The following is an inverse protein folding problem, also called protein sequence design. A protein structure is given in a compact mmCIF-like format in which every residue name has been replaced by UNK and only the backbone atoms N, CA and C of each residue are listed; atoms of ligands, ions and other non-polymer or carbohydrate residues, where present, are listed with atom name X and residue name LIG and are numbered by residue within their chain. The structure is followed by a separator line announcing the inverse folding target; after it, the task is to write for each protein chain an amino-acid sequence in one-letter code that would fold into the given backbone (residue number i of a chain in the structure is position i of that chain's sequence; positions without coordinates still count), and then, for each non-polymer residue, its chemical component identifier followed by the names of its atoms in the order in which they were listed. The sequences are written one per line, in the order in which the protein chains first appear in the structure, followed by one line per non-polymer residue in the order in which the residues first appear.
data_IF_151424532260
#
_entry.id   IF_151424532260
#
_cell.length_a   1.000
_cell.length_b   1.000
_cell.length_c   1.000
_cell.angle_alpha   90.00
_cell.angle_beta   90.00
_cell.angle_gamma   90.00
#
_symmetry.space_group_name_H-M   'P 1'
#
loop_
_entity.id
_entity.type
_entity.pdbx_description
1 polymer ?
#
# COMPACT_ATOMS: atom_id res chain seq x y z
N UNK A 1 3.34 13.62 -8.21
CA UNK A 1 3.77 12.82 -9.32
C UNK A 1 4.89 11.90 -8.48
N UNK A 2 5.77 13.10 -8.62
CA UNK A 2 6.99 12.36 -8.01
C UNK A 2 7.10 11.84 -6.89
N UNK A 3 6.31 12.04 -5.73
CA UNK A 3 6.45 11.01 -4.54
C UNK A 3 5.93 9.66 -4.49
N UNK A 4 4.43 9.39 -5.18
CA UNK A 4 4.13 8.15 -6.02
C UNK A 4 5.45 7.07 -6.80
N UNK A 5 5.40 8.16 -7.55
CA UNK A 5 6.68 7.59 -8.62
C UNK A 5 7.93 6.88 -7.24
N UNK A 6 8.34 7.62 -6.61
CA UNK A 6 9.54 7.34 -5.63
C UNK A 6 8.88 5.80 -5.00
N UNK A 7 7.74 6.26 -4.60
CA UNK A 7 7.06 5.41 -3.65
C UNK A 7 7.39 3.88 -4.71
N UNK A 8 6.73 3.91 -5.62
CA UNK A 8 6.61 2.75 -6.70
C UNK A 8 7.61 2.38 -6.42
N UNK A 9 8.31 2.74 -6.86
CA UNK A 9 9.93 2.38 -7.63
C UNK A 9 10.84 2.20 -6.20
N UNK A 10 10.73 2.47 -5.24
CA UNK A 10 11.40 1.51 -3.77
C UNK A 10 10.17 0.37 -3.46
N UNK A 11 9.06 0.63 -3.70
CA UNK A 11 8.18 -0.76 -3.37
C UNK A 11 8.49 -2.09 -4.24
N UNK A 12 8.86 -1.38 -5.43
CA UNK A 12 8.96 -2.46 -6.30
C UNK A 12 10.53 -3.43 -6.68
N UNK A 13 11.52 -2.53 -5.90
CA UNK A 13 12.54 -3.33 -4.94
C UNK A 13 12.20 -4.50 -4.50
N UNK A 14 11.19 -4.71 -3.68
CA UNK A 14 10.37 -5.81 -2.71
C UNK A 14 10.09 -6.51 -3.04
N UNK A 15 10.74 -7.93 -3.48
CA UNK A 15 10.78 -9.36 -4.14
C UNK A 15 11.29 -9.28 -5.61
N UNK A 16 12.12 -8.60 -5.67
CA UNK A 16 12.43 -8.57 -7.17
C UNK A 16 13.25 -10.03 -7.51
N UNK A 17 12.70 -10.30 -8.80
CA UNK A 17 13.83 -11.54 -9.28
C UNK A 17 14.50 -11.38 -10.64
N UNK A 18 14.90 -12.28 -11.02
CA UNK A 18 15.62 -11.76 -12.51
C UNK A 18 14.69 -11.29 -13.42
N UNK A 19 13.30 -12.32 -13.44
CA UNK A 19 12.43 -12.52 -14.45
C UNK A 19 10.90 -11.14 -13.67
N UNK A 20 11.11 -10.96 -13.35
CA UNK A 20 10.22 -9.68 -12.61
C UNK A 20 9.97 -9.94 -11.03
N UNK A 21 8.92 -9.63 -10.43
CA UNK A 21 8.32 -9.42 -8.92
C UNK A 21 7.98 -10.70 -8.51
N UNK A 22 7.95 -11.15 -7.19
CA UNK A 22 7.53 -12.27 -6.44
C UNK A 22 7.63 -12.10 -5.37
N UNK A 23 6.01 -11.40 -4.77
CA UNK A 23 5.56 -11.44 -3.46
C UNK A 23 4.20 -12.19 -3.63
N UNK A 24 4.47 -13.39 -3.69
CA UNK A 24 3.33 -14.87 -3.29
C UNK A 24 2.94 -14.08 -1.79
N UNK A 25 1.55 -13.87 -1.48
CA UNK A 25 0.97 -13.89 -0.49
C UNK A 25 1.50 -14.58 0.59
N UNK A 26 1.84 -14.24 1.67
CA UNK A 26 2.31 -14.58 3.38
C UNK A 26 3.86 -14.93 2.66
N UNK A 27 4.35 -14.77 1.72
CA UNK A 27 5.91 -15.00 1.69
C UNK A 27 6.73 -14.16 2.46
N UNK A 28 8.03 -14.20 2.81
CA UNK A 28 8.54 -13.02 3.45
C UNK A 28 9.05 -11.59 2.35
N UNK A 29 8.70 -11.89 1.04
CA UNK A 29 8.69 -11.05 0.18
C UNK A 29 7.61 -9.63 0.22
N UNK A 30 6.43 -10.72 0.26
CA UNK A 30 5.01 -10.01 0.83
C UNK A 30 5.13 -9.03 2.33
N UNK A 31 5.68 -10.10 3.11
CA UNK A 31 5.64 -9.38 4.48
C UNK A 31 6.12 -8.02 4.41
N UNK A 32 7.52 -8.20 3.85
CA UNK A 32 8.25 -6.56 3.67
C UNK A 32 7.82 -6.06 2.98
N UNK A 33 6.89 -5.67 1.94
CA UNK A 33 6.38 -5.08 1.41
C UNK A 33 4.89 -4.58 2.15
N UNK A 34 4.26 -5.56 2.63
CA UNK A 34 3.52 -4.74 3.94
C UNK A 34 4.31 -4.10 4.87
N UNK A 35 5.14 -4.15 5.43
CA UNK A 35 5.60 -3.37 6.52
C UNK A 35 6.09 -2.02 5.83
N UNK A 36 6.44 -2.19 4.29
CA UNK A 36 6.67 -0.85 3.92
C UNK A 36 5.56 0.12 3.94
N UNK A 37 4.43 -0.62 2.95
CA UNK A 37 3.08 -0.02 3.14
C UNK A 37 2.82 0.46 4.43
N UNK A 38 2.68 -0.18 5.59
CA UNK A 38 2.02 0.34 6.85
C UNK A 38 3.37 1.50 7.59
N UNK A 39 4.32 1.68 7.06
CA UNK A 39 5.15 2.48 7.51
C UNK A 39 5.01 3.38 6.09
N UNK A 40 4.39 3.69 5.50
CA UNK A 40 3.70 4.65 4.76
C UNK A 40 2.83 5.39 4.60
N UNK A 41 1.46 4.19 5.23
CA UNK A 41 0.48 4.81 6.18
C UNK A 41 0.26 5.65 7.16
N UNK A 42 1.23 4.89 7.78
CA UNK A 42 2.06 5.71 9.23
C UNK A 42 2.47 7.53 9.08
N UNK A 43 3.58 6.88 8.53
CA UNK A 43 3.90 8.61 7.60
C UNK A 43 2.75 9.61 7.02
N UNK A 44 1.68 8.98 6.53
CA UNK A 44 0.80 9.73 6.06
C UNK A 44 -0.39 10.18 7.19
N UNK A 45 0.18 9.81 8.26
CA UNK A 45 -0.96 9.93 9.52
C UNK A 45 -1.77 9.22 9.41
N UNK A 46 -2.24 8.02 9.16
CA UNK A 46 -3.44 7.64 9.22
C UNK A 46 -3.32 6.09 10.28
N UNK A 47 -4.35 5.81 10.89
CA UNK A 47 -4.45 5.03 11.97
C UNK A 47 -4.15 3.49 10.98
N UNK A 48 -3.15 2.88 11.80
CA UNK A 48 -2.89 1.58 10.58
C UNK A 48 -3.09 0.59 11.55
N UNK A 49 -4.18 -0.53 11.24
CA UNK A 49 -4.30 -1.94 11.79
C UNK A 49 -4.19 -3.09 10.61
N UNK A 50 -4.55 -4.28 11.16
CA UNK A 50 -4.49 -5.23 10.58
C UNK A 50 -5.37 -6.28 10.76
N UNK A 51 -6.39 -6.92 10.46
CA UNK A 51 -7.68 -7.64 10.65
C UNK A 51 -7.14 -8.90 10.58
N UNK A 52 -8.58 -10.11 11.17
CA UNK A 52 -7.91 -11.46 11.18
C UNK A 52 -7.67 -11.97 9.56
N UNK A 53 -8.19 -11.72 8.69
CA UNK A 53 -7.55 -11.81 7.42
C UNK A 53 -6.33 -11.29 6.96
N UNK A 54 -5.67 -11.04 7.62
CA UNK A 54 -4.24 -10.35 7.10
C UNK A 54 -4.42 -8.72 6.07
N UNK A 55 -5.58 -8.19 5.86
CA UNK A 55 -6.08 -7.26 5.08
C UNK A 55 -5.26 -6.26 5.91
N UNK A 56 -4.46 -5.18 5.54
CA UNK A 56 -3.56 -3.70 6.08
C UNK A 56 -4.76 -2.83 5.95
N UNK A 57 -5.01 -1.69 6.96
CA UNK A 57 -6.23 -0.78 7.05
C UNK A 57 -5.51 0.13 7.42
N UNK A 58 -5.66 1.34 6.88
CA UNK A 58 -5.15 2.75 7.15
C UNK A 58 -6.34 3.99 7.37
N UNK A 59 -6.50 3.89 8.01
CA UNK A 59 -8.07 5.25 8.12
C UNK A 59 -7.52 6.39 8.45
N UNK A 60 -7.72 7.19 7.98
CA UNK A 60 -8.15 8.81 7.80
C UNK A 60 -9.32 9.13 9.11
N UNK A 61 -9.76 9.74 10.01
CA UNK A 61 -10.72 10.33 10.38
C UNK A 61 -11.91 10.98 9.42
N UNK A 62 -13.18 10.73 8.99
CA UNK A 62 -14.08 11.85 8.95
C UNK A 62 -14.61 13.05 9.83
N UNK A 63 -14.85 13.90 9.23
CA UNK A 63 -15.42 14.70 10.30
C UNK A 63 -16.99 14.70 10.53
N UNK A 64 -17.61 13.81 10.12
CA UNK A 64 -18.95 13.22 10.86
C UNK A 64 -18.16 11.43 10.92
N UNK A 65 -18.73 10.66 12.08
CA UNK A 65 -17.87 9.60 12.35
C UNK A 65 -18.77 8.70 12.11
N UNK A 66 -20.36 8.78 12.01
CA UNK A 66 -21.47 8.07 11.64
C UNK A 66 -21.50 7.83 9.73
N UNK A 67 -20.91 8.19 9.42
CA UNK A 67 -21.21 7.82 7.58
C UNK A 67 -19.97 7.09 7.95
N UNK A 68 -20.49 5.97 6.56
CA UNK A 68 -19.76 5.08 6.00
C UNK A 68 -18.19 5.23 5.75
N UNK A 69 -17.23 4.97 5.65
CA UNK A 69 -16.27 5.01 4.92
C UNK A 69 -15.72 5.27 3.68
N UNK A 70 -15.19 5.62 2.87
CA UNK A 70 -14.75 5.40 1.42
C UNK A 70 -13.77 4.41 1.63
N UNK A 71 -13.85 3.91 0.42
CA UNK A 71 -12.46 2.78 0.81
C UNK A 71 -12.19 2.71 -0.69
N UNK A 72 -10.58 2.58 -0.66
CA UNK A 72 -9.40 2.70 -1.62
C UNK A 72 -8.43 2.18 -1.56
N UNK A 73 -7.81 1.37 -2.69
CA UNK A 73 -6.68 0.10 -2.79
C UNK A 73 -6.95 -0.43 -2.93
N UNK A 74 -6.16 -1.28 -3.04
CA UNK A 74 -5.91 -2.86 -4.53
C UNK A 74 -5.21 -4.24 -3.40
N UNK A 75 -4.15 -4.55 -3.82
CA UNK A 75 -3.50 -6.04 -3.51
C UNK A 75 -1.93 -5.58 -3.17
N UNK A 76 -1.39 -6.02 -2.58
CA UNK A 76 0.49 -6.03 -2.86
C UNK A 76 1.06 -7.39 -3.23
N UNK A 77 0.89 -8.00 -2.92
CA UNK A 77 1.39 -9.58 -3.37
C UNK A 77 1.17 -9.19 -5.16
N UNK A 78 2.32 -10.50 -5.40
CA UNK A 78 2.20 -10.54 -6.88
C UNK A 78 2.05 -12.57 -7.07
N UNK A 79 2.07 -12.55 -8.37
CA UNK A 79 2.32 -13.42 -8.99
C UNK A 79 3.73 -14.10 -9.49
N UNK A 80 4.36 -15.40 -9.14
CA UNK A 80 5.97 -14.93 -9.71
C UNK A 80 5.76 -14.59 -11.18
N UNK A 81 6.78 -13.98 -10.95
CA UNK A 81 7.42 -12.54 -12.23
C UNK A 81 6.65 -11.65 -12.78
N UNK A 82 5.51 -11.31 -11.63
CA UNK A 82 4.71 -10.35 -12.18
C UNK A 82 5.34 -8.59 -12.21
N UNK A 83 4.69 -8.21 -12.56
CA UNK A 83 5.04 -6.69 -12.87
C UNK A 83 5.35 -5.88 -11.38
N UNK A 84 5.37 -4.46 -11.48
CA UNK A 84 5.71 -3.53 -10.22
C UNK A 84 4.28 -2.88 -10.13
N UNK A 85 3.52 -2.88 -11.17
CA UNK A 85 2.24 -1.84 -10.97
C UNK A 85 0.72 -2.55 -10.87
N UNK A 86 0.99 -3.98 -11.15
CA UNK A 86 -0.47 -4.78 -10.66
C UNK A 86 -0.58 -4.74 -9.41
N UNK A 87 -1.37 -4.07 -8.40
CA UNK A 87 -1.65 -3.93 -7.06
C UNK A 87 -1.24 -2.84 -6.23
N UNK A 88 0.10 -2.93 -6.19
CA UNK A 88 1.26 -1.68 -5.77
C UNK A 88 0.25 -0.13 -6.22
N UNK A 89 0.21 0.01 -7.49
CA UNK A 89 -0.31 0.92 -8.16
C UNK A 89 -1.33 1.98 -7.27
N UNK A 90 -2.75 0.99 -7.18
CA UNK A 90 -4.10 1.00 -6.24
C UNK A 90 -3.73 1.22 -5.35
N UNK A 91 -2.73 0.66 -3.83
CA UNK A 91 -2.52 0.85 -2.87
C UNK A 91 -1.65 1.88 -2.77
N UNK A 92 -0.31 2.55 -3.23
CA UNK A 92 0.67 3.76 -3.10
C UNK A 92 -0.56 4.74 -3.49
N UNK A 93 -0.78 4.48 -4.66
CA UNK A 93 -2.20 6.04 -5.18
C UNK A 93 -2.74 6.58 -4.46
N UNK A 94 -3.90 5.34 -3.52
CA UNK A 94 -5.02 5.15 -2.11
C UNK A 94 -4.42 6.12 -1.07
N UNK A 95 -3.06 6.47 -0.79
CA UNK A 95 -2.24 6.52 0.28
C UNK A 95 -1.68 8.01 0.08
N UNK A 96 -1.45 8.34 -1.65
CA UNK A 96 -0.88 9.02 -1.90
C UNK A 96 -2.26 10.21 -1.83
N UNK A 97 -3.33 9.85 -2.61
CA UNK A 97 -4.87 11.08 -2.56
C UNK A 97 -4.80 11.16 -0.45
N UNK A 98 -4.99 10.13 -0.23
CA UNK A 98 -5.50 11.07 1.21
C UNK A 98 -3.93 11.58 2.12
N UNK A 99 -2.67 11.44 1.60
CA UNK A 99 -1.80 12.31 2.27
C UNK A 99 -1.73 13.49 1.48
N UNK A 100 -2.09 13.59 0.43
CA UNK A 100 -2.21 15.12 -0.48
C UNK A 100 -3.50 15.89 -0.04
N UNK A 101 -4.41 15.21 0.65
CA UNK A 101 -5.79 16.15 1.15
C UNK A 101 -5.50 16.26 2.29
N UNK A 102 -3.79 15.77 2.92
CA UNK A 102 -3.58 16.34 4.44
C UNK A 102 -2.65 17.07 3.97
N UNK A 103 -1.88 17.37 2.99
CA UNK A 103 -1.10 18.45 3.27
C UNK A 103 -1.46 19.57 2.53
N UNK A 104 -2.46 19.72 2.80
CA UNK A 104 -3.45 21.21 2.25
C UNK A 104 -4.13 21.59 3.22
#
# INVERSE_FOLDING_TARGET
GDRLNRRLATFGAIGRGPEGSMRVAFSDADREARAYVRQLMGTAGLDVRTDAAGNLLGRRPGVDGTRPPLWMGSHVDSVPQGGDYDGPLGVLAAIEAVQTLADR
#
